data_IF_471326758917
#
_entry.id   IF_471326758917
#
_cell.length_a   1.000
_cell.length_b   1.000
_cell.length_c   1.000
_cell.angle_alpha   90.00
_cell.angle_beta   90.00
_cell.angle_gamma   90.00
#
_symmetry.space_group_name_H-M   'P 1'
#
loop_
_entity.id
_entity.type
_entity.pdbx_description
1 polymer ?
#
# COMPACT_ATOMS: atom_id res chain seq x y z
N UNK A 1 -22.94 6.43 -16.82
CA UNK A 1 -22.37 6.55 -15.80
C UNK A 1 -21.83 5.24 -15.06
N UNK A 2 -20.79 4.87 -15.19
CA UNK A 2 -20.20 3.66 -15.09
C UNK A 2 -18.62 3.81 -14.05
N UNK A 3 -18.91 4.73 -12.66
CA UNK A 3 -17.56 4.94 -11.92
C UNK A 3 -18.09 4.51 -10.81
N UNK A 4 -17.18 3.39 -10.55
CA UNK A 4 -16.41 2.57 -9.04
C UNK A 4 -16.10 1.29 -9.29
N UNK A 5 -15.78 1.18 -10.12
CA UNK A 5 -14.80 -0.08 -10.43
C UNK A 5 -13.30 0.28 -10.66
N UNK A 6 -12.12 0.06 -10.03
CA UNK A 6 -10.74 -0.05 -10.24
C UNK A 6 -10.63 -0.80 -11.91
N UNK A 7 -10.57 0.20 -13.26
CA UNK A 7 -10.33 -0.14 -14.07
C UNK A 7 -9.48 -1.40 -13.71
N UNK A 8 -9.83 -3.04 -14.20
CA UNK A 8 -9.31 -3.85 -14.41
C UNK A 8 -7.85 -4.07 -15.22
N UNK A 9 -7.76 -3.32 -15.84
CA UNK A 9 -6.56 -2.65 -17.29
C UNK A 9 -5.67 -2.02 -16.24
N UNK A 10 -5.97 -1.56 -15.65
CA UNK A 10 -5.15 -0.40 -14.35
C UNK A 10 -4.70 -1.11 -13.84
N UNK A 11 -5.46 -2.40 -12.71
CA UNK A 11 -5.06 -3.10 -11.76
C UNK A 11 -4.03 -3.93 -12.09
N UNK A 12 -4.05 -4.54 -13.84
CA UNK A 12 -3.22 -5.52 -14.56
C UNK A 12 -1.55 -4.70 -14.46
N UNK A 13 -1.95 -3.03 -14.82
CA UNK A 13 -0.49 -2.29 -15.44
C UNK A 13 0.20 -2.32 -14.55
N UNK A 14 -0.34 -2.00 -12.96
CA UNK A 14 0.23 -1.82 -12.05
C UNK A 14 1.24 -3.23 -11.40
N UNK A 15 0.41 -4.14 -11.30
CA UNK A 15 0.95 -5.55 -11.47
C UNK A 15 1.94 -6.08 -12.17
N UNK A 16 1.98 -5.52 -13.43
CA UNK A 16 2.97 -6.20 -14.60
C UNK A 16 4.56 -4.65 -13.80
N UNK A 17 4.00 -3.55 -13.88
CA UNK A 17 5.14 -2.53 -13.20
C UNK A 17 5.81 -3.05 -11.99
N UNK A 18 5.37 -4.06 -10.52
CA UNK A 18 5.57 -4.65 -9.73
C UNK A 18 6.99 -5.72 -10.25
N UNK A 19 6.30 -6.74 -10.88
CA UNK A 19 7.04 -8.35 -11.60
C UNK A 19 8.22 -6.96 -12.33
N UNK A 20 7.99 -6.29 -13.25
CA UNK A 20 8.82 -6.09 -14.14
C UNK A 20 9.82 -5.29 -13.00
N UNK A 21 9.82 -4.62 -12.10
CA UNK A 21 10.86 -3.53 -11.70
C UNK A 21 10.09 -4.06 -9.75
N UNK A 22 10.79 -5.45 -9.00
CA UNK A 22 10.89 -5.75 -8.12
C UNK A 22 11.44 -4.59 -6.88
N UNK A 23 12.57 -4.68 -7.55
CA UNK A 23 13.65 -3.77 -6.27
C UNK A 23 13.25 -2.27 -6.35
N UNK A 24 12.29 -1.77 -7.77
CA UNK A 24 12.18 -0.13 -7.52
C UNK A 24 10.68 0.04 -6.52
N UNK A 25 10.11 -0.91 -6.65
CA UNK A 25 8.60 -1.38 -6.07
C UNK A 25 9.26 -1.47 -4.20
N UNK A 26 10.11 -2.30 -4.11
CA UNK A 26 10.42 -2.35 -2.55
C UNK A 26 10.70 -1.05 -1.96
N UNK A 27 11.96 -0.38 -2.93
CA UNK A 27 12.57 0.97 -2.49
C UNK A 27 10.87 1.78 -2.11
N UNK A 28 9.95 1.83 -3.48
CA UNK A 28 8.87 2.70 -2.94
C UNK A 28 8.50 2.72 -2.01
N UNK A 29 8.05 1.22 -1.28
CA UNK A 29 7.32 1.05 -0.18
C UNK A 29 8.14 1.27 1.03
N UNK A 30 9.24 1.35 0.95
CA UNK A 30 10.39 0.53 2.16
C UNK A 30 9.85 1.92 3.23
N UNK A 31 9.56 3.33 2.88
CA UNK A 31 9.32 4.08 4.05
C UNK A 31 8.31 3.07 4.67
N UNK A 32 7.38 2.81 4.26
CA UNK A 32 6.00 1.89 5.17
C UNK A 32 6.26 0.73 6.27
N UNK A 33 7.42 -0.24 5.18
CA UNK A 33 7.43 -0.70 6.10
C UNK A 33 8.80 -0.55 7.12
N UNK A 34 9.90 0.51 6.97
CA UNK A 34 10.30 1.04 8.09
C UNK A 34 9.36 1.59 9.19
N UNK A 35 8.60 2.31 9.07
CA UNK A 35 7.35 2.88 9.81
C UNK A 35 6.76 1.46 10.73
N UNK A 36 6.39 0.52 9.85
CA UNK A 36 6.24 -0.55 10.46
C UNK A 36 6.85 -1.17 11.46
N UNK A 37 8.32 -1.41 11.07
CA UNK A 37 9.21 -2.41 12.20
C UNK A 37 9.33 -1.19 13.58
N UNK A 38 9.23 -0.07 12.87
CA UNK A 38 9.65 1.19 13.82
C UNK A 38 8.88 0.80 15.28
N UNK A 39 7.14 1.07 14.56
CA UNK A 39 6.08 0.90 15.34
C UNK A 39 5.86 -0.53 16.14
N UNK A 40 6.36 -1.50 15.21
CA UNK A 40 6.38 -3.41 15.98
C UNK A 40 7.46 -3.12 17.03
N UNK A 41 8.60 -2.71 17.10
CA UNK A 41 9.93 -2.64 17.98
C UNK A 41 9.33 -1.43 19.28
N UNK A 42 8.42 -0.45 18.80
CA UNK A 42 8.80 0.93 20.01
C UNK A 42 7.29 0.59 20.80
N UNK A 43 6.52 -0.28 20.09
CA UNK A 43 4.91 0.14 20.72
C UNK A 43 4.44 -1.28 20.48
N UNK A 44 4.77 -2.42 20.22
CA UNK A 44 4.45 -3.54 20.04
C UNK A 44 3.67 -4.02 19.17
N UNK A 45 2.96 -5.02 18.42
CA UNK A 45 2.67 -5.91 17.61
C UNK A 45 1.28 -5.15 17.23
N UNK A 46 0.52 -4.69 18.00
CA UNK A 46 -0.54 -4.34 18.36
C UNK A 46 -1.19 -2.87 17.24
N UNK A 47 -0.20 -2.36 18.40
CA UNK A 47 -0.01 -0.99 17.35
C UNK A 47 0.44 -1.12 16.28
N UNK A 48 1.47 -1.51 15.46
CA UNK A 48 2.10 -2.05 14.00
C UNK A 48 0.71 -2.25 13.40
N UNK A 49 -0.06 -3.23 13.90
CA UNK A 49 -1.51 -3.55 13.06
C UNK A 49 -2.52 -2.26 12.74
N UNK A 50 -2.57 -1.88 14.14
CA UNK A 50 -3.39 -0.49 13.84
C UNK A 50 -2.91 -0.19 12.76
N UNK A 51 -1.38 0.50 12.78
CA UNK A 51 -0.95 1.18 11.46
C UNK A 51 -1.41 0.83 10.08
N UNK A 52 -0.92 -0.41 10.02
CA UNK A 52 -1.63 -1.27 8.78
C UNK A 52 -2.66 -1.17 8.24
N UNK A 53 -3.57 -1.28 8.99
CA UNK A 53 -4.69 -0.98 8.96
C UNK A 53 -5.34 0.34 8.39
N UNK A 54 -4.30 1.28 8.66
CA UNK A 54 -4.91 3.37 8.53
C UNK A 54 -3.94 3.00 7.36
N UNK A 55 -2.87 2.47 7.30
CA UNK A 55 -2.11 2.50 6.01
C UNK A 55 -2.96 1.97 4.65
N UNK A 56 -3.74 0.92 4.77
CA UNK A 56 -4.47 0.19 3.89
C UNK A 56 -5.27 0.97 3.44
N UNK A 57 -6.17 1.58 4.62
CA UNK A 57 -7.55 2.12 4.36
C UNK A 57 -7.69 3.63 3.93
N UNK A 58 -6.30 4.37 4.33
CA UNK A 58 -5.56 5.46 3.39
C UNK A 58 -5.45 5.33 2.39
N UNK A 59 -4.37 4.49 1.77
CA UNK A 59 -4.40 4.53 0.39
C UNK A 59 -5.44 3.73 -0.46
N UNK A 60 -6.07 2.68 -0.14
CA UNK A 60 -7.78 2.75 -0.70
C UNK A 60 -8.62 4.07 -0.50
N UNK A 61 -8.62 5.19 -0.15
CA UNK A 61 -9.83 6.16 0.34
C UNK A 61 -8.78 7.42 -0.88
N UNK A 62 -7.80 7.78 -0.93
CA UNK A 62 -7.04 7.85 -2.26
C UNK A 62 -6.99 7.58 -3.60
N UNK A 63 -7.05 5.98 -3.82
CA UNK A 63 -7.17 5.81 -4.67
C UNK A 63 -8.77 5.61 -5.74
N UNK A 64 -9.84 5.63 -4.33
CA UNK A 64 -11.22 5.57 -4.53
C UNK A 64 -11.50 6.91 -4.98
N UNK A 65 -10.51 7.61 -4.37
CA UNK A 65 -11.06 9.87 -4.34
C UNK A 65 -10.81 9.98 -6.14
N UNK A 66 -9.65 9.24 -6.65
CA UNK A 66 -9.33 9.60 -8.07
C UNK A 66 -10.02 8.80 -9.24
#
# INVERSE_FOLDING_TARGET
MAGKEIDRERARGALEVVKAHPGMTLFAVSPAIIALGAVWWLLGGGWAFVLLLVMVAGGAAIVLKR
#
